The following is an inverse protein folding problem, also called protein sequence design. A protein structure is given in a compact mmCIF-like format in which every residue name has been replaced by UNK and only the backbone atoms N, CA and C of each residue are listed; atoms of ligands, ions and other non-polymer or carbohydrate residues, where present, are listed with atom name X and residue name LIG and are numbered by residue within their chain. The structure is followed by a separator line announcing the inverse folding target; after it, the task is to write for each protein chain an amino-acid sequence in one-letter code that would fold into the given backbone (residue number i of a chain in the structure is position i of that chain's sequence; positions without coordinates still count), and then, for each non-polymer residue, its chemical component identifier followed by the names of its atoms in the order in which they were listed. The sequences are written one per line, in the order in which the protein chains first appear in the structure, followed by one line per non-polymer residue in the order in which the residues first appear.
data_IF_058174926946
#
_entry.id   IF_058174926946
#
_cell.length_a   1.000
_cell.length_b   1.000
_cell.length_c   1.000
_cell.angle_alpha   90.00
_cell.angle_beta   90.00
_cell.angle_gamma   90.00
#
_symmetry.space_group_name_H-M   'P 1'
#
loop_
_entity.id
_entity.type
_entity.pdbx_description
1 polymer ?
#
# COMPACT_ATOMS: atom_id res chain seq x y z
N UNK A 1 -60.81 -27.39 10.84
CA UNK A 1 -60.18 -26.41 12.06
C UNK A 1 -59.25 -25.98 11.06
N UNK A 2 -59.39 -24.54 11.15
CA UNK A 2 -58.67 -23.38 10.14
C UNK A 2 -57.69 -23.08 10.62
N UNK A 3 -56.38 -23.20 10.83
CA UNK A 3 -55.41 -22.22 11.20
C UNK A 3 -55.17 -20.98 10.22
N UNK A 4 -55.45 -19.50 11.20
CA UNK A 4 -55.09 -18.45 10.66
C UNK A 4 -53.80 -18.30 10.75
N UNK A 5 -53.66 -18.03 9.30
CA UNK A 5 -51.88 -17.62 9.26
C UNK A 5 -51.53 -16.39 9.25
N UNK A 6 -50.96 -15.70 10.69
CA UNK A 6 -50.10 -14.74 11.22
C UNK A 6 -49.77 -13.81 10.35
N UNK A 7 -50.43 -12.46 9.82
CA UNK A 7 -49.47 -12.18 8.77
C UNK A 7 -48.63 -11.35 9.19
N UNK A 8 -47.06 -11.77 8.07
CA UNK A 8 -46.02 -11.26 8.45
C UNK A 8 -45.93 -9.89 8.68
N UNK A 9 -45.06 -9.70 9.88
CA UNK A 9 -44.81 -8.61 10.13
C UNK A 9 -43.87 -7.38 8.97
N UNK A 10 -44.46 -6.28 8.99
CA UNK A 10 -43.28 -5.51 8.17
C UNK A 10 -41.48 -5.13 8.41
N UNK A 11 -40.84 -5.99 7.64
CA UNK A 11 -39.62 -5.52 8.43
C UNK A 11 -39.30 -4.39 8.74
N UNK A 12 -38.80 -3.86 9.62
CA UNK A 12 -38.23 -2.51 10.02
C UNK A 12 -37.21 -2.08 9.18
N UNK A 13 -37.28 -1.45 8.76
CA UNK A 13 -35.95 -0.66 7.31
C UNK A 13 -34.80 -0.57 8.18
N UNK A 14 -33.81 -0.96 8.10
CA UNK A 14 -32.38 -1.26 8.45
C UNK A 14 -32.17 0.18 8.57
N UNK A 15 -31.63 0.82 9.87
CA UNK A 15 -30.89 2.03 10.13
C UNK A 15 -29.89 2.36 9.35
N UNK A 16 -30.46 3.77 8.17
CA UNK A 16 -29.82 4.55 7.91
C UNK A 16 -28.11 4.63 8.35
N UNK A 17 -27.21 4.18 8.37
CA UNK A 17 -26.05 5.09 8.96
C UNK A 17 -25.76 6.23 8.69
N UNK A 18 -26.13 7.84 9.27
CA UNK A 18 -25.94 8.63 8.81
C UNK A 18 -23.99 9.34 8.07
N UNK A 19 -24.50 9.73 7.08
CA UNK A 19 -23.03 10.02 6.16
C UNK A 19 -22.73 11.28 6.97
N UNK A 20 -22.06 11.68 7.73
CA UNK A 20 -21.65 12.29 8.65
C UNK A 20 -21.06 13.90 7.98
N UNK A 21 -20.71 13.55 6.99
CA UNK A 21 -20.04 14.68 5.77
C UNK A 21 -20.36 14.40 4.46
N UNK A 22 -20.32 15.54 3.50
CA UNK A 22 -20.09 14.57 2.53
C UNK A 22 -19.18 14.71 1.59
N UNK A 23 -19.07 13.78 1.02
CA UNK A 23 -17.89 13.30 -0.21
C UNK A 23 -16.99 14.52 -0.25
N UNK A 24 -17.41 15.73 -1.13
CA UNK A 24 -16.56 16.51 -1.41
C UNK A 24 -15.97 17.48 0.08
N UNK A 25 -16.54 17.11 1.07
CA UNK A 25 -15.74 17.86 2.26
C UNK A 25 -14.85 17.07 2.98
N UNK A 26 -15.02 15.62 3.05
CA UNK A 26 -13.92 14.73 3.97
C UNK A 26 -12.95 14.87 2.53
N UNK A 27 -12.65 15.38 0.93
CA UNK A 27 -11.75 14.99 0.45
C UNK A 27 -11.17 16.43 0.31
N UNK A 28 -11.54 17.59 0.34
CA UNK A 28 -11.51 18.81 0.90
C UNK A 28 -10.28 18.75 2.16
N UNK A 29 -10.68 18.25 3.28
CA UNK A 29 -10.10 18.16 4.61
C UNK A 29 -8.64 17.33 4.58
N UNK A 30 -9.14 16.60 3.92
CA UNK A 30 -8.15 15.12 3.35
C UNK A 30 -7.07 15.84 2.58
N UNK A 31 -7.37 16.40 1.63
CA UNK A 31 -6.31 17.04 1.19
C UNK A 31 -5.70 18.03 1.97
N UNK A 32 -6.39 18.83 2.48
CA UNK A 32 -5.78 20.35 3.15
C UNK A 32 -5.04 19.70 4.24
N UNK A 33 -5.10 18.52 4.79
CA UNK A 33 -4.55 17.98 5.80
C UNK A 33 -3.44 17.34 5.41
N UNK A 34 -3.50 16.55 4.42
CA UNK A 34 -1.95 16.40 3.29
C UNK A 34 -0.70 17.30 2.90
N UNK A 35 -1.40 18.51 2.80
CA UNK A 35 -1.22 19.72 2.61
C UNK A 35 -0.16 20.22 3.76
N UNK A 36 -0.87 20.90 4.61
CA UNK A 36 -0.44 20.93 5.93
C UNK A 36 0.50 20.03 6.69
N UNK A 37 0.30 18.78 6.50
CA UNK A 37 1.53 17.91 7.04
C UNK A 37 2.68 17.86 6.43
N UNK A 38 2.48 18.18 4.82
CA UNK A 38 3.63 17.80 3.75
C UNK A 38 4.25 19.02 4.54
N UNK A 39 3.99 20.59 4.78
CA UNK A 39 4.69 21.46 5.34
C UNK A 39 5.53 21.50 6.18
N UNK A 40 5.01 21.09 6.94
CA UNK A 40 5.28 20.41 8.64
C UNK A 40 6.43 19.72 8.01
N UNK A 41 6.22 18.54 7.58
CA UNK A 41 7.41 17.82 7.27
C UNK A 41 8.74 18.56 6.55
N UNK A 42 8.29 19.57 5.89
CA UNK A 42 9.46 20.07 4.98
C UNK A 42 9.79 20.62 6.46
N UNK A 43 9.81 21.64 7.10
CA UNK A 43 10.07 22.13 8.32
C UNK A 43 11.43 20.99 9.61
N UNK A 44 10.79 19.88 9.54
CA UNK A 44 11.46 18.83 10.35
C UNK A 44 12.49 18.19 9.85
N UNK A 45 13.68 18.03 10.69
CA UNK A 45 15.07 17.85 10.40
C UNK A 45 16.00 17.80 11.11
N UNK A 46 17.40 17.33 11.05
CA UNK A 46 18.25 17.32 11.81
C UNK A 46 19.22 18.72 11.18
N UNK A 47 18.86 19.26 10.40
CA UNK A 47 19.25 20.85 9.45
C UNK A 47 18.55 21.59 10.45
N UNK A 48 19.35 23.45 10.68
CA UNK A 48 18.03 24.31 10.89
C UNK A 48 17.97 25.06 9.55
N UNK A 49 16.93 23.94 8.65
CA UNK A 49 15.70 24.45 8.39
C UNK A 49 14.18 24.86 8.50
N UNK A 50 14.37 26.20 8.72
CA UNK A 50 13.17 26.47 9.52
C UNK A 50 11.54 27.11 8.60
N UNK A 51 10.88 27.61 8.74
CA UNK A 51 9.48 28.36 8.18
C UNK A 51 9.34 29.31 7.56
N UNK A 52 10.75 29.86 7.87
CA UNK A 52 11.26 31.21 7.42
C UNK A 52 11.83 31.11 6.15
N UNK A 53 13.31 30.37 6.33
CA UNK A 53 13.79 29.30 4.73
C UNK A 53 12.77 29.26 3.85
N UNK A 54 11.93 28.33 4.21
CA UNK A 54 10.46 27.99 3.27
C UNK A 54 10.33 29.12 2.39
N UNK A 55 9.72 30.06 3.51
CA UNK A 55 9.24 30.86 2.69
C UNK A 55 10.53 32.23 2.02
N UNK A 56 11.51 32.07 2.49
CA UNK A 56 12.68 33.24 2.12
C UNK A 56 12.95 31.93 0.55
N UNK A 57 12.75 30.89 0.33
CA UNK A 57 12.55 30.05 -0.76
C UNK A 57 11.73 30.17 -1.99
N UNK A 58 10.33 30.64 -1.27
CA UNK A 58 9.51 31.23 -2.41
C UNK A 58 9.78 32.37 -3.05
N UNK A 59 10.33 33.43 -1.78
CA UNK A 59 10.80 34.80 -2.05
C UNK A 59 12.02 35.05 -2.81
N UNK A 60 12.37 33.61 -3.48
CA UNK A 60 13.94 33.64 -3.81
C UNK A 60 15.25 34.65 -3.16
N UNK A 61 15.07 34.51 -2.16
CA UNK A 61 16.14 35.08 -1.06
C UNK A 61 16.63 34.23 -0.21
N UNK A 62 16.46 32.76 0.04
CA UNK A 62 16.80 31.35 0.92
C UNK A 62 18.00 31.34 0.33
N UNK A 63 19.61 30.90 1.17
CA UNK A 63 20.40 30.29 1.34
C UNK A 63 20.13 29.29 0.37
N UNK A 64 21.04 28.85 -0.63
CA UNK A 64 21.52 27.95 -1.56
C UNK A 64 21.48 26.53 -0.53
N UNK A 65 22.26 26.38 0.31
CA UNK A 65 22.17 25.51 1.67
C UNK A 65 20.81 24.92 1.87
N UNK A 66 19.97 25.46 1.63
CA UNK A 66 18.68 24.89 2.36
C UNK A 66 18.08 24.23 1.25
N UNK A 67 18.27 24.45 -0.28
CA UNK A 67 17.82 23.91 -1.15
C UNK A 67 18.42 22.45 -1.66
N UNK A 68 19.61 22.54 -1.08
CA UNK A 68 20.65 21.07 -0.95
C UNK A 68 19.86 20.07 0.16
N UNK A 69 19.17 20.36 1.34
CA UNK A 69 19.28 19.77 2.04
C UNK A 69 17.10 19.71 1.62
N UNK A 70 16.67 20.15 1.28
CA UNK A 70 15.17 20.11 0.60
C UNK A 70 15.61 18.88 -0.16
N UNK A 71 16.07 19.25 -1.22
CA UNK A 71 16.34 18.11 -2.42
C UNK A 71 17.14 16.60 -2.57
N UNK A 72 18.19 16.96 -1.53
CA UNK A 72 19.05 15.32 -1.01
C UNK A 72 17.78 14.15 -0.47
N UNK A 73 16.83 14.95 0.45
CA UNK A 73 16.12 14.17 1.87
C UNK A 73 15.15 14.30 1.66
N UNK A 74 14.63 15.96 2.00
CA UNK A 74 13.20 15.97 2.54
C UNK A 74 12.26 15.69 1.26
N UNK A 75 12.54 16.60 0.45
CA UNK A 75 11.03 16.01 -0.97
C UNK A 75 10.83 15.04 -1.78
N UNK A 76 12.20 14.56 -1.69
CA UNK A 76 12.13 12.54 -2.25
C UNK A 76 11.31 11.86 -1.04
N UNK A 77 11.77 11.66 0.21
CA UNK A 77 10.80 11.36 1.23
C UNK A 77 9.20 11.50 1.27
N UNK A 78 9.05 12.92 1.15
CA UNK A 78 7.72 13.57 1.28
C UNK A 78 7.07 13.03 -0.18
N UNK A 79 7.68 12.87 -1.24
CA UNK A 79 7.00 12.94 -2.41
C UNK A 79 6.70 10.80 -2.18
N UNK A 80 7.67 10.27 -1.68
CA UNK A 80 7.91 8.93 -1.36
C UNK A 80 6.21 8.78 -0.97
N UNK A 81 6.22 9.29 0.36
CA UNK A 81 5.46 9.29 1.64
C UNK A 81 4.03 9.37 0.24
N UNK A 82 3.38 10.24 -0.36
CA UNK A 82 2.49 10.32 -1.20
C UNK A 82 2.21 9.76 -1.80
N UNK A 83 3.40 8.90 -3.02
CA UNK A 83 3.25 8.32 -3.89
C UNK A 83 3.02 6.38 -2.89
N UNK A 84 3.52 6.42 -2.00
CA UNK A 84 2.69 5.05 -1.53
C UNK A 84 1.85 5.31 -0.87
N UNK A 85 1.40 5.96 0.12
CA UNK A 85 0.07 6.50 0.40
C UNK A 85 -1.26 6.19 -0.54
N UNK A 86 -1.27 7.04 -1.80
CA UNK A 86 -1.98 6.46 -2.94
C UNK A 86 -1.81 4.93 -3.60
N UNK A 87 -0.95 4.86 -3.38
CA UNK A 87 -0.65 3.24 -3.84
C UNK A 87 -1.56 2.28 -2.87
N UNK A 88 -1.30 2.39 -1.77
CA UNK A 88 -1.76 1.98 -0.45
C UNK A 88 -3.57 2.07 -0.08
N UNK A 89 -3.66 3.14 -0.29
CA UNK A 89 -5.20 3.75 -0.44
C UNK A 89 -5.77 2.91 -1.53
N UNK A 90 -5.81 3.39 -2.91
CA UNK A 90 -5.68 2.56 -3.84
C UNK A 90 -6.34 0.76 -3.88
N UNK A 91 -5.42 0.53 -3.12
CA UNK A 91 -5.25 -0.94 -3.04
C UNK A 91 -5.78 -1.51 -2.45
N UNK A 92 -6.24 -1.06 -1.13
CA UNK A 92 -6.75 -1.20 0.06
C UNK A 92 -8.22 -1.05 -0.60
N UNK A 93 -8.38 -0.23 -1.38
CA UNK A 93 -10.04 0.06 -1.99
C UNK A 93 -10.36 -0.93 -2.60
N UNK A 94 -10.28 -1.15 -3.51
CA UNK A 94 -9.77 -2.23 -4.09
C UNK A 94 -9.85 -3.83 -3.89
N UNK A 95 -9.44 -3.99 -3.15
CA UNK A 95 -9.48 -5.04 -2.72
C UNK A 95 -10.82 -5.51 -1.52
N UNK A 96 -11.00 -4.92 -0.98
CA UNK A 96 -12.24 -4.09 0.29
C UNK A 96 -13.40 -4.53 -0.78
N UNK A 97 -13.62 -3.96 -2.27
CA UNK A 97 -14.30 -4.26 -3.05
C UNK A 97 -14.44 -5.72 -3.74
N UNK A 98 -13.29 -6.27 -4.40
CA UNK A 98 -13.35 -7.54 -4.61
C UNK A 98 -13.65 -8.22 -3.33
N UNK A 99 -13.21 -8.02 -2.57
CA UNK A 99 -13.80 -9.32 -1.33
C UNK A 99 -14.78 -8.42 -0.49
N UNK A 100 -15.89 -7.85 -1.14
CA UNK A 100 -16.64 -7.68 -0.60
C UNK A 100 -16.41 -7.48 1.11
N UNK A 101 -15.60 -7.22 1.84
CA UNK A 101 -15.11 -7.30 3.02
C UNK A 101 -14.27 -5.96 3.69
N UNK A 102 -14.82 -5.08 4.27
CA UNK A 102 -13.96 -3.74 4.31
C UNK A 102 -12.88 -4.33 5.63
N UNK A 103 -12.72 -5.25 5.90
CA UNK A 103 -11.58 -5.51 6.80
C UNK A 103 -10.54 -6.25 5.98
N UNK A 104 -10.90 -6.66 4.24
CA UNK A 104 -9.60 -6.77 3.94
C UNK A 104 -8.70 -5.75 3.33
N UNK A 105 -7.24 -6.50 3.38
CA UNK A 105 -6.10 -5.90 3.41
C UNK A 105 -5.34 -6.00 1.87
N UNK A 106 -4.47 -5.53 1.43
CA UNK A 106 -3.68 -5.72 0.13
C UNK A 106 -2.52 -6.94 1.28
N UNK A 107 -2.45 -7.05 2.41
CA UNK A 107 -1.37 -8.39 2.90
C UNK A 107 -2.01 -9.50 3.03
N UNK A 108 -3.37 -9.83 2.99
CA UNK A 108 -3.87 -10.52 2.55
C UNK A 108 -3.56 -11.63 1.66
N UNK A 109 -3.05 -11.03 0.33
CA UNK A 109 -2.70 -11.77 -0.63
C UNK A 109 -1.08 -12.10 -0.49
N UNK A 110 -0.56 -11.80 0.57
CA UNK A 110 0.78 -12.05 1.14
C UNK A 110 1.83 -11.38 0.14
N UNK A 111 2.00 -10.90 -0.57
CA UNK A 111 2.39 -9.82 -1.39
C UNK A 111 3.57 -9.35 -0.49
N UNK A 112 3.45 -8.51 0.47
CA UNK A 112 4.53 -7.82 1.30
C UNK A 112 5.73 -9.06 1.55
N UNK A 113 5.30 -10.57 2.32
CA UNK A 113 6.02 -11.47 2.51
C UNK A 113 6.75 -11.68 0.93
N UNK A 114 6.18 -11.95 -0.04
CA UNK A 114 7.11 -12.48 -1.04
C UNK A 114 7.82 -11.71 -1.92
N UNK A 115 7.43 -10.38 -1.87
CA UNK A 115 8.41 -9.47 -1.96
C UNK A 115 9.98 -9.66 -1.45
N UNK A 116 9.47 -9.51 0.08
CA UNK A 116 10.66 -9.66 0.93
C UNK A 116 11.51 -10.78 1.07
N UNK A 117 10.85 -12.17 0.72
CA UNK A 117 11.54 -13.40 -0.15
C UNK A 117 12.13 -13.13 -1.11
N UNK A 118 11.58 -12.32 -1.84
CA UNK A 118 12.46 -12.57 -3.35
C UNK A 118 13.86 -11.31 -3.26
N UNK A 119 13.65 -10.74 -2.91
CA UNK A 119 14.84 -10.02 -2.37
C UNK A 119 15.86 -10.52 -1.56
N UNK A 120 15.46 -11.12 -0.64
CA UNK A 120 16.59 -12.16 0.30
C UNK A 120 16.98 -12.84 -0.09
N UNK A 121 16.14 -13.98 -1.06
CA UNK A 121 16.90 -14.82 -1.90
C UNK A 121 18.04 -14.59 -2.86
N UNK A 122 17.95 -13.46 -3.52
CA UNK A 122 18.36 -12.95 -4.28
C UNK A 122 19.90 -12.23 -3.91
N UNK A 123 19.68 -11.77 -2.61
CA UNK A 123 20.76 -11.06 -1.92
C UNK A 123 21.42 -12.36 -1.12
N UNK A 124 20.83 -13.31 -0.45
CA UNK A 124 21.81 -14.26 -0.09
C UNK A 124 22.68 -15.12 -1.15
N UNK A 125 21.95 -15.31 -2.44
CA UNK A 125 22.66 -15.85 -3.04
C UNK A 125 23.69 -15.40 -3.96
N UNK A 126 23.66 -14.31 -3.63
CA UNK A 126 25.16 -13.06 -4.67
C UNK A 126 24.37 -12.94 -5.89
N UNK A 127 22.86 -12.99 -6.30
CA UNK A 127 22.19 -13.14 -7.80
C UNK A 127 22.47 -11.57 -8.07
N UNK A 128 23.19 -11.24 -9.30
CA UNK A 128 23.37 -9.69 -9.56
C UNK A 128 22.40 -9.99 -11.30
N UNK A 129 21.39 -8.94 -10.90
CA UNK A 129 20.40 -8.94 -12.41
C UNK A 129 20.52 -7.90 -13.18
N UNK A 130 21.66 -7.64 -14.40
CA UNK A 130 21.70 -6.22 -14.42
C UNK A 130 20.98 -5.70 -15.37
N UNK A 131 19.59 -5.85 -15.47
CA UNK A 131 18.46 -5.35 -15.88
C UNK A 131 17.47 -5.77 -15.44
N UNK A 132 17.35 -5.90 -13.78
CA UNK A 132 16.02 -5.95 -13.08
C UNK A 132 16.62 -4.98 -11.95
N UNK A 133 15.88 -3.90 -11.42
CA UNK A 133 16.20 -3.16 -10.08
C UNK A 133 15.55 -4.40 -9.08
N UNK A 134 15.97 -3.29 -7.54
CA UNK A 134 15.39 -4.12 -6.52
C UNK A 134 14.13 -4.51 -6.63
N UNK A 135 13.35 -2.92 -6.69
CA UNK A 135 11.68 -2.82 -7.04
C UNK A 135 11.34 -3.85 -7.92
N UNK A 136 12.04 -4.05 -9.14
CA UNK A 136 11.33 -5.40 -10.23
C UNK A 136 11.37 -6.69 -9.35
N UNK A 137 12.85 -6.88 -8.47
CA UNK A 137 12.75 -8.33 -7.80
C UNK A 137 11.62 -8.33 -6.78
N UNK A 138 11.49 -7.49 -5.85
CA UNK A 138 10.30 -7.15 -4.57
C UNK A 138 9.39 -7.57 -5.56
N UNK A 139 8.91 -7.18 -7.05
CA UNK A 139 7.56 -6.54 -7.22
C UNK A 139 7.36 -8.37 -8.13
N UNK A 140 8.57 -8.89 -8.77
CA UNK A 140 8.11 -9.76 -9.40
C UNK A 140 7.56 -11.15 -7.55
N UNK A 141 8.55 -10.74 -7.04
CA UNK A 141 8.14 -11.85 -5.89
C UNK A 141 6.54 -11.59 -5.57
N UNK A 142 6.30 -10.41 -5.00
CA UNK A 142 5.02 -9.93 -4.59
C UNK A 142 3.99 -10.61 -5.77
N UNK A 143 3.89 -10.80 -7.01
CA UNK A 143 3.18 -10.81 -7.70
C UNK A 143 3.17 -12.39 -7.90
N UNK A 144 4.05 -13.57 -7.49
CA UNK A 144 4.26 -14.95 -7.79
C UNK A 144 3.42 -15.26 -6.21
N UNK A 145 3.61 -14.47 -5.40
CA UNK A 145 2.61 -14.84 -4.01
C UNK A 145 1.40 -14.46 -4.03
N UNK A 146 1.21 -13.36 -4.57
CA UNK A 146 -0.50 -13.25 -4.73
C UNK A 146 -1.27 -14.28 -5.96
N UNK A 147 -0.08 -14.76 -6.87
CA UNK A 147 -0.84 -15.99 -7.82
C UNK A 147 -0.89 -17.07 -6.93
N UNK A 148 0.02 -17.31 -6.49
CA UNK A 148 -0.37 -18.92 -5.62
C UNK A 148 -0.80 -18.76 -4.26
N UNK A 149 -1.10 -17.35 -3.70
CA UNK A 149 -2.29 -17.42 -2.84
C UNK A 149 -3.89 -17.34 -3.96
N UNK A 150 -3.78 -17.15 -4.88
CA UNK A 150 -4.81 -17.08 -6.17
C UNK A 150 -5.43 -18.40 -5.94
N UNK A 151 -4.08 -19.18 -6.52
CA UNK A 151 -4.56 -20.66 -6.72
C UNK A 151 -4.71 -21.64 -5.88
N UNK A 152 -4.38 -21.35 -4.06
CA UNK A 152 -4.59 -22.28 -3.20
C UNK A 152 -6.10 -21.70 -2.71
N UNK A 153 -6.61 -20.63 -3.15
CA UNK A 153 -7.97 -20.13 -2.89
C UNK A 153 -8.86 -20.54 -3.78
N UNK A 154 -8.69 -21.09 -5.16
CA UNK A 154 -9.47 -21.57 -6.08
C UNK A 154 -10.77 -22.35 -5.65
N UNK A 155 -11.95 -22.39 -6.22
CA UNK A 155 -12.68 -23.40 -6.47
C UNK A 155 -14.04 -22.91 -5.30
N UNK A 156 -13.35 -21.70 -4.85
CA UNK A 156 -14.41 -21.17 -3.70
C UNK A 156 -16.03 -20.37 -3.91
N UNK A 157 -17.12 -21.29 -3.72
CA UNK A 157 -18.28 -20.33 -3.64
C UNK A 157 -18.52 -19.80 -2.12
N UNK A 158 -19.35 -20.16 -1.19
CA UNK A 158 -19.60 -18.98 -0.20
C UNK A 158 -18.20 -18.82 0.54
N UNK A 159 -17.56 -19.46 0.63
CA UNK A 159 -16.44 -20.25 1.36
C UNK A 159 -14.74 -19.30 0.75
N UNK A 160 -14.84 -18.58 -0.28
CA UNK A 160 -14.07 -17.83 -0.88
C UNK A 160 -13.05 -16.99 -0.12
N UNK A 161 -13.62 -16.04 0.75
CA UNK A 161 -13.03 -14.83 1.54
C UNK A 161 -12.11 -15.51 2.63
N UNK A 162 -12.84 -17.00 2.90
CA UNK A 162 -12.29 -17.33 4.38
C UNK A 162 -10.93 -18.37 3.80
N UNK A 163 -10.72 -18.92 2.99
CA UNK A 163 -9.64 -19.60 2.30
C UNK A 163 -8.78 -18.64 1.55
N UNK A 164 -9.37 -17.48 0.96
CA UNK A 164 -8.56 -16.40 0.59
C UNK A 164 -7.38 -16.05 1.99
N UNK A 165 -7.79 -15.55 2.95
CA UNK A 165 -7.62 -15.38 4.18
C UNK A 165 -6.23 -16.45 4.77
N UNK A 166 -6.73 -17.11 5.01
CA UNK A 166 -6.15 -18.59 5.36
C UNK A 166 -5.04 -19.07 4.49
N UNK A 167 -5.34 -19.08 3.32
CA UNK A 167 -3.66 -19.33 2.07
C UNK A 167 -3.10 -18.30 2.03
N UNK A 168 -3.82 -16.85 1.91
CA UNK A 168 -2.91 -15.76 2.73
C UNK A 168 -1.48 -15.76 3.54
N UNK A 169 -2.10 -16.01 5.11
CA UNK A 169 -1.41 -15.89 5.69
C UNK A 169 -0.91 -17.26 6.33
N UNK A 170 -0.79 -18.70 5.58
CA UNK A 170 -0.27 -19.85 5.58
C UNK A 170 1.32 -19.33 5.00
N UNK A 171 0.59 -19.00 3.71
CA UNK A 171 2.09 -18.27 2.59
C UNK A 171 2.86 -17.08 3.53
N UNK A 172 1.98 -16.61 4.25
CA UNK A 172 2.89 -15.22 4.55
C UNK A 172 4.16 -15.80 5.87
N UNK A 173 3.45 -16.97 6.36
CA UNK A 173 3.91 -17.33 7.34
C UNK A 173 5.13 -18.27 6.65
N UNK A 174 5.04 -18.95 5.61
CA UNK A 174 6.20 -20.00 5.34
C UNK A 174 7.03 -19.27 4.40
N UNK A 175 6.73 -17.82 4.19
CA UNK A 175 7.97 -16.88 3.21
C UNK A 175 8.90 -16.07 4.21
N UNK A 176 8.26 -15.88 5.32
CA UNK A 176 8.81 -15.21 6.36
C UNK A 176 9.84 -15.87 7.18
N UNK A 177 9.25 -17.84 7.54
CA UNK A 177 10.09 -18.14 7.91
C UNK A 177 10.97 -18.45 7.02
N UNK A 178 11.41 -18.57 5.42
CA UNK A 178 12.50 -18.81 4.57
C UNK A 178 13.17 -17.54 4.51
N UNK A 179 12.50 -16.15 4.77
CA UNK A 179 13.56 -15.29 4.74
C UNK A 179 14.45 -15.35 6.14
N UNK A 180 13.59 -15.65 7.36
CA UNK A 180 14.38 -15.39 8.47
C UNK A 180 15.59 -16.46 8.21
N UNK A 181 15.02 -18.07 7.91
CA UNK A 181 16.06 -18.91 7.65
C UNK A 181 17.28 -18.81 6.68
N UNK A 182 16.78 -17.49 5.46
CA UNK A 182 18.11 -17.42 4.64
C UNK A 182 19.41 -16.38 5.36
N UNK A 183 18.30 -15.24 5.94
CA UNK A 183 19.29 -14.15 6.76
C UNK A 183 20.18 -14.98 8.09
N UNK A 184 19.22 -15.63 8.28
CA UNK A 184 20.87 -16.96 9.40
C UNK A 184 21.43 -17.80 8.65
N UNK A 185 21.52 -18.22 7.68
CA UNK A 185 22.08 -18.69 6.89
C UNK A 185 23.24 -17.92 6.27
N UNK A 186 23.25 -16.97 5.22
CA UNK A 186 23.81 -15.86 4.59
C UNK A 186 23.76 -14.59 5.47
N UNK A 187 24.38 -14.15 6.76
CA UNK A 187 24.49 -13.47 7.60
C UNK A 187 25.21 -12.63 6.91
N UNK A 188 26.05 -12.91 6.20
CA UNK A 188 27.16 -11.27 5.54
C UNK A 188 26.62 -10.77 4.10
N UNK A 189 25.56 -11.26 3.02
CA UNK A 189 24.74 -11.29 2.05
C UNK A 189 24.04 -10.54 2.53
N UNK A 190 22.87 -10.98 3.32
CA UNK A 190 21.95 -10.23 3.96
C UNK A 190 21.72 -9.10 5.03
N UNK A 191 22.89 -8.41 4.89
CA UNK A 191 23.24 -7.49 5.72
C UNK A 191 22.00 -5.93 5.28
N UNK A 192 21.06 -5.79 6.75
CA UNK A 192 20.63 -4.95 6.02
C UNK A 192 19.37 -5.08 5.72
N UNK A 193 18.74 -6.09 5.74
CA UNK A 193 17.60 -6.98 5.35
C UNK A 193 16.15 -6.98 6.27
N UNK A 194 16.97 -7.27 7.44
CA UNK A 194 16.00 -7.30 8.76
C UNK A 194 15.18 -5.62 8.69
N UNK A 195 16.02 -4.71 8.78
CA UNK A 195 15.70 -3.43 8.99
C UNK A 195 15.07 -2.75 7.60
N UNK A 196 14.67 -3.90 6.69
CA UNK A 196 14.34 -3.43 5.24
C UNK A 196 12.97 -3.79 5.36
N UNK A 197 12.72 -5.10 6.20
CA UNK A 197 11.75 -5.89 6.15
C UNK A 197 11.01 -4.70 7.02
N UNK A 198 11.45 -3.94 7.59
CA UNK A 198 10.54 -2.83 8.91
C UNK A 198 9.72 -1.78 7.83
N UNK A 199 10.32 -1.55 6.90
CA UNK A 199 9.83 -0.73 5.56
C UNK A 199 10.37 1.05 6.40
N UNK A 200 11.19 1.03 5.30
CA UNK A 200 11.51 2.94 5.59
C UNK A 200 11.35 3.91 3.89
N UNK A 201 10.95 5.12 4.62
CA UNK A 201 11.14 6.30 3.62
C UNK A 201 12.17 7.20 3.71
N UNK A 202 13.62 6.63 4.89
CA UNK A 202 14.45 7.10 5.02
C UNK A 202 15.61 7.14 3.86
N UNK A 203 15.22 6.07 2.81
CA UNK A 203 16.19 6.06 1.62
C UNK A 203 15.45 5.92 -0.11
N UNK A 204 14.52 6.60 0.29
CA UNK A 204 13.49 6.88 -0.77
C UNK A 204 14.39 8.22 -1.33
N UNK A 205 15.02 7.74 -2.64
CA UNK A 205 15.05 8.88 -3.90
C UNK A 205 14.49 9.26 -4.64
N UNK A 206 14.83 10.35 -5.90
CA UNK A 206 14.13 10.56 -6.88
C UNK A 206 13.88 9.48 -7.95
N UNK A 207 15.03 8.64 -8.26
CA UNK A 207 15.05 7.65 -9.25
C UNK A 207 14.36 6.51 -8.53
N UNK A 208 14.70 5.74 -7.85
CA UNK A 208 13.71 5.45 -7.13
C UNK A 208 12.28 5.26 -7.19
N UNK A 209 11.56 6.40 -6.71
CA UNK A 209 10.11 6.87 -7.22
C UNK A 209 9.30 7.31 -8.44
N UNK A 210 11.04 7.71 -9.60
CA UNK A 210 10.19 7.94 -10.89
C UNK A 210 10.37 6.28 -11.62
N UNK A 211 11.24 5.59 -10.94
CA UNK A 211 10.64 4.05 -11.40
C UNK A 211 9.20 3.36 -11.21
N UNK A 212 9.19 3.90 -9.86
CA UNK A 212 7.44 3.04 -9.31
C UNK A 212 6.76 4.01 -9.89
N UNK A 213 6.56 5.58 -10.04
CA UNK A 213 5.28 6.48 -10.23
C UNK A 213 4.98 5.89 -11.38
N UNK A 214 5.12 5.81 -12.58
CA UNK A 214 4.87 5.64 -13.87
C UNK A 214 3.63 4.02 -13.32
N UNK A 215 4.40 3.09 -12.83
CA UNK A 215 3.18 1.85 -12.39
C UNK A 215 2.31 2.43 -11.59
N UNK A 216 2.36 3.55 -10.53
CA UNK A 216 1.47 3.63 -9.46
C UNK A 216 0.29 4.31 -10.21
N UNK A 217 0.72 5.34 -10.85
CA UNK A 217 -0.04 5.79 -12.07
C UNK A 217 -1.15 5.25 -12.67
N UNK A 218 -0.50 3.63 -13.26
CA UNK A 218 -0.97 3.64 -14.58
C UNK A 218 -1.76 2.62 -13.69
N UNK A 219 -1.54 1.89 -12.13
CA UNK A 219 -2.57 0.89 -11.89
C UNK A 219 -3.97 1.67 -10.97
N UNK A 220 -3.83 3.29 -10.88
CA UNK A 220 -4.55 4.07 -10.06
C UNK A 220 -5.20 4.64 -11.30
N UNK A 221 -4.76 4.61 -12.27
CA UNK A 221 -5.97 5.29 -13.39
C UNK A 221 -7.02 3.83 -13.54
N UNK A 222 -6.06 3.20 -14.08
CA UNK A 222 -7.17 1.52 -14.23
C UNK A 222 -8.01 1.55 -13.24
N UNK A 223 -7.91 1.50 -12.00
CA UNK A 223 -8.48 1.58 -10.86
C UNK A 223 -9.82 2.15 -11.22
N UNK A 224 -9.13 3.73 -11.46
CA UNK A 224 -10.69 4.58 -11.42
C UNK A 224 -11.44 4.48 -12.38
N UNK A 225 -11.05 3.86 -13.62
CA UNK A 225 -12.29 3.45 -15.10
C UNK A 225 -12.72 2.21 -14.86
N UNK A 226 -12.19 1.24 -13.62
CA UNK A 226 -12.97 0.11 -13.29
C UNK A 226 -14.06 0.29 -12.35
N UNK A 227 -13.82 1.58 -11.40
CA UNK A 227 -14.61 1.77 -10.06
C UNK A 227 -16.09 1.82 -10.25
N UNK A 228 -16.95 2.16 -11.29
CA UNK A 228 -18.06 2.15 -11.86
C UNK A 228 -18.58 0.36 -12.02
N UNK A 229 -17.74 -0.24 -12.63
CA UNK A 229 -17.94 -2.01 -12.59
C UNK A 229 -17.54 -2.57 -11.11
N UNK A 230 -16.54 -2.10 -10.37
CA UNK A 230 -16.68 -2.77 -9.12
C UNK A 230 -17.80 -2.26 -8.13
N UNK A 231 -18.56 -0.84 -8.59
CA UNK A 231 -19.99 -0.88 -7.82
C UNK A 231 -20.84 -1.73 -7.90
N UNK A 232 -20.91 -2.36 -9.25
CA UNK A 232 -21.94 -3.18 -9.70
C UNK A 232 -21.94 -4.34 -8.38
N UNK A 233 -20.26 -5.04 -8.43
CA UNK A 233 -20.19 -6.11 -7.31
C UNK A 233 -20.79 -5.96 -6.12
N UNK A 234 -20.86 -4.75 -5.89
CA UNK A 234 -21.44 -4.57 -4.29
C UNK A 234 -23.13 -4.27 -4.23
N UNK A 235 -23.85 -4.44 -5.61
CA UNK A 235 -25.28 -4.52 -5.60
C UNK A 235 -26.22 -5.32 -5.16
N UNK A 236 -25.00 -6.61 -5.54
CA UNK A 236 -25.46 -8.05 -5.34
C UNK A 236 -26.71 -8.22 -6.72
N UNK A 237 -27.04 -9.32 -7.14
CA UNK A 237 -27.95 -9.75 -7.89
C UNK A 237 -29.20 -8.99 -8.37
#
# INVERSE_FOLDING_TARGET
MSTLSSPARPEAPAPRVPRLLPTAAAFTLTVGALVALAALHLTQGTSEVDAGDLLALVSGSADPGVWHVLEGARLPRLAGAVLVGIALGASGVLLQSVARNPLASPDTLAVNAGAYLAVTAVAAFGITLPFVSGLGVAFVGALLTAGLVRALSAGGGESATTRLILAGSATAMAANSLVSLLILLFQEETTGLFAWGSGSLSLAGFHSMAQAAPLVVLAVAAAMLWAPRLDLLRLGD
#
